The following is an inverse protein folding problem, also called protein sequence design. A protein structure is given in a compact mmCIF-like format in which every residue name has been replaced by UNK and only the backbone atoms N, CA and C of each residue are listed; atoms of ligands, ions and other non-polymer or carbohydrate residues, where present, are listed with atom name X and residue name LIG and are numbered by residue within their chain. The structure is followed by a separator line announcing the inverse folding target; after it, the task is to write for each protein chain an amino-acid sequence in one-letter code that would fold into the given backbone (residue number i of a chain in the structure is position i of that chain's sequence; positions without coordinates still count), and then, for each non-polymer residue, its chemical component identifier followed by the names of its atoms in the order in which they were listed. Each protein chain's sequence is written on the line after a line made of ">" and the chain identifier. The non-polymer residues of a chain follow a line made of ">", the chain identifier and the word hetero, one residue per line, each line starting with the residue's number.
data_IF_554443565917
#
_entry.id   IF_554443565917
#
_cell.length_a   1.000
_cell.length_b   1.000
_cell.length_c   1.000
_cell.angle_alpha   90.00
_cell.angle_beta   90.00
_cell.angle_gamma   90.00
#
_symmetry.space_group_name_H-M   'P 1'
#
loop_
_entity.id
_entity.type
_entity.pdbx_description
1 polymer ?
#
# COMPACT_ATOMS: atom_id res chain seq x y z
N UNK A 1 5.94 13.16 -2.45
CA UNK A 1 5.81 11.80 -2.77
C UNK A 1 7.07 11.65 -3.11
N UNK A 2 7.87 10.15 -3.13
CA UNK A 2 9.23 9.61 -3.99
C UNK A 2 8.82 9.77 -5.50
N UNK A 3 10.11 9.62 -6.16
CA UNK A 3 9.91 9.14 -7.92
C UNK A 3 8.89 7.63 -7.54
N UNK A 4 8.28 7.33 -8.81
CA UNK A 4 7.54 6.00 -9.28
C UNK A 4 8.38 4.66 -8.93
N UNK A 5 9.84 5.39 -9.74
CA UNK A 5 10.48 3.94 -9.61
C UNK A 5 10.76 3.85 -8.25
N UNK A 6 10.61 4.62 -7.71
CA UNK A 6 11.21 3.84 -5.68
C UNK A 6 9.77 3.24 -5.31
N UNK A 7 8.90 2.90 -5.74
CA UNK A 7 7.60 2.67 -5.18
C UNK A 7 7.65 0.89 -5.68
N UNK A 8 7.64 -0.03 -4.31
CA UNK A 8 7.51 -1.51 -4.80
C UNK A 8 6.17 -1.66 -4.94
N UNK A 9 5.53 -2.70 -5.87
CA UNK A 9 4.02 -3.25 -6.48
C UNK A 9 4.24 -4.48 -5.34
N UNK A 10 3.14 -4.25 -4.46
CA UNK A 10 2.48 -5.88 -3.83
C UNK A 10 0.67 -5.48 -4.53
N UNK A 11 0.55 -6.51 -4.98
CA UNK A 11 -0.95 -7.03 -5.47
C UNK A 11 -1.16 -8.42 -4.66
N UNK A 12 -2.36 -7.21 -3.89
CA UNK A 12 -3.23 -8.74 -3.12
C UNK A 12 -4.43 -9.00 -3.52
N UNK A 13 -4.69 -8.88 -4.26
CA UNK A 13 -5.80 -9.48 -5.08
C UNK A 13 -6.06 -11.00 -4.84
N UNK A 14 -4.86 -11.37 -5.46
CA UNK A 14 -4.99 -13.17 -5.47
C UNK A 14 -5.10 -13.72 -3.85
N UNK A 15 -4.35 -12.95 -3.06
CA UNK A 15 -4.34 -13.48 -1.68
C UNK A 15 -6.12 -13.51 -1.20
N UNK A 16 -6.07 -12.49 -1.38
CA UNK A 16 -7.84 -11.98 -0.77
C UNK A 16 -8.33 -13.07 -1.23
N UNK A 17 -8.38 -13.16 -2.47
CA UNK A 17 -8.63 -14.04 -3.55
C UNK A 17 -9.27 -15.42 -2.59
N UNK A 18 -7.74 -16.08 -2.37
CA UNK A 18 -7.45 -17.32 -1.60
C UNK A 18 -7.80 -17.14 -0.38
N UNK A 19 -8.88 -16.28 0.37
CA UNK A 19 -8.96 -16.03 1.49
C UNK A 19 -7.35 -15.80 2.94
N UNK A 20 -6.56 -15.66 2.25
CA UNK A 20 -5.38 -14.94 3.13
C UNK A 20 -5.07 -14.05 3.37
N UNK A 21 -5.24 -13.51 4.64
CA UNK A 21 -5.19 -12.29 5.55
C UNK A 21 -4.21 -11.58 5.07
N UNK A 22 -4.39 -10.26 4.22
CA UNK A 22 -3.08 -9.45 3.38
C UNK A 22 -2.36 -9.05 4.39
N UNK A 23 -2.78 -8.13 5.40
CA UNK A 23 -2.19 -7.54 6.07
C UNK A 23 -1.02 -7.58 6.87
N UNK A 24 -0.93 -9.04 7.22
CA UNK A 24 0.79 -9.50 7.55
C UNK A 24 1.85 -9.12 6.70
N UNK A 25 1.54 -9.58 5.49
CA UNK A 25 2.45 -9.45 4.21
C UNK A 25 3.05 -8.06 3.88
N UNK A 26 1.36 -6.77 3.66
CA UNK A 26 1.66 -5.63 3.71
C UNK A 26 2.97 -4.99 4.70
N UNK A 27 2.47 -5.60 6.13
CA UNK A 27 2.97 -4.85 7.02
C UNK A 27 4.62 -5.52 6.87
N UNK A 28 5.19 -6.36 6.92
CA UNK A 28 5.97 -6.83 6.58
C UNK A 28 7.02 -6.15 5.30
N UNK A 29 6.30 -5.87 3.95
CA UNK A 29 6.90 -4.96 3.11
C UNK A 29 7.10 -3.27 3.32
N UNK A 30 5.99 -3.13 4.28
CA UNK A 30 5.97 -1.53 4.68
C UNK A 30 7.64 -1.43 5.59
N UNK A 31 7.69 -2.27 6.88
CA UNK A 31 8.37 -2.74 7.81
C UNK A 31 9.83 -2.99 7.16
N UNK A 32 9.81 -3.18 5.21
CA UNK A 32 11.13 -3.18 4.76
C UNK A 32 11.99 -2.12 4.08
N UNK A 33 10.63 -1.14 4.47
CA UNK A 33 10.71 0.05 2.94
C UNK A 33 12.24 1.03 3.78
N UNK A 34 13.04 1.05 2.83
CA UNK A 34 13.70 2.13 3.02
C UNK A 34 13.24 3.93 2.97
N UNK A 35 14.11 4.33 3.84
CA UNK A 35 13.25 6.03 3.98
C UNK A 35 13.42 6.89 2.48
N UNK A 36 13.54 6.52 1.46
CA UNK A 36 13.30 7.20 0.46
C UNK A 36 12.47 6.37 -0.45
N UNK A 37 12.09 5.18 0.07
CA UNK A 37 10.99 3.91 -1.35
C UNK A 37 9.86 4.35 -0.49
N UNK A 38 8.81 4.06 -1.56
CA UNK A 38 7.79 3.38 -0.87
C UNK A 38 6.89 2.37 -1.34
N UNK A 39 5.16 1.55 -1.27
CA UNK A 39 5.03 0.67 -1.63
C UNK A 39 3.31 0.80 -2.28
N UNK A 40 3.47 0.27 -3.34
CA UNK A 40 2.14 0.31 -4.33
C UNK A 40 0.90 -0.59 -3.75
N UNK A 41 -0.24 -1.00 -3.24
CA UNK A 41 -0.66 -1.88 -3.05
C UNK A 41 -2.19 -1.92 -3.67
N UNK A 42 -2.49 -2.91 -4.68
CA UNK A 42 -3.12 -3.36 -5.01
C UNK A 42 -4.62 -3.94 -4.41
N UNK A 43 -5.36 -3.52 -4.46
CA UNK A 43 -6.43 -4.75 -4.16
C UNK A 43 -8.15 -4.38 -4.07
N UNK A 44 -9.11 -5.43 -4.18
CA UNK A 44 -10.04 -5.46 -4.64
C UNK A 44 -11.39 -4.38 -4.38
N UNK A 45 -10.60 -3.63 -3.37
CA UNK A 45 -11.84 -2.82 -3.01
C UNK A 45 -10.57 -1.88 -1.71
N UNK A 46 -11.46 -0.46 -1.35
CA UNK A 46 -10.48 0.77 -0.66
C UNK A 46 -10.27 -0.06 0.45
N UNK A 47 -9.14 -0.23 1.16
CA UNK A 47 -8.53 -0.87 2.36
C UNK A 47 -7.96 0.13 3.08
N UNK A 48 -9.60 0.97 3.51
CA UNK A 48 -9.35 2.02 4.03
C UNK A 48 -9.11 1.98 5.61
N UNK A 49 -8.97 0.57 6.73
CA UNK A 49 -8.21 0.48 7.93
C UNK A 49 -7.32 0.22 7.58
N UNK A 50 -6.51 -0.01 6.62
CA UNK A 50 -5.33 -0.28 6.37
C UNK A 50 -4.55 1.15 6.14
N UNK A 51 -5.02 1.83 5.32
CA UNK A 51 -5.11 3.41 5.02
C UNK A 51 -4.92 4.41 6.49
N UNK A 52 -5.68 4.01 7.08
CA UNK A 52 -5.92 4.95 8.73
C UNK A 52 -4.51 4.17 9.64
N UNK A 53 -4.75 2.42 9.45
CA UNK A 53 -3.42 2.34 10.42
C UNK A 53 -2.06 2.99 9.70
N UNK A 54 -1.57 2.71 8.72
CA UNK A 54 -0.35 3.75 8.17
C UNK A 54 -0.45 5.08 8.23
N UNK A 55 -1.39 5.79 8.16
CA UNK A 55 -1.44 7.53 8.15
C UNK A 55 -1.02 7.59 10.52
N UNK A 56 -2.05 6.62 11.00
CA UNK A 56 -1.07 7.22 12.61
C UNK A 56 0.13 6.50 12.52
N UNK A 57 0.39 6.10 12.13
CA UNK A 57 2.35 5.73 12.19
C UNK A 57 3.52 6.70 11.51
N UNK A 58 2.71 7.78 10.29
CA UNK A 58 3.02 8.83 9.68
C UNK A 58 3.41 8.51 8.25
N UNK A 59 2.97 7.52 7.47
CA UNK A 59 2.83 7.29 6.15
C UNK A 59 1.81 8.11 5.54
N UNK A 60 1.94 9.10 4.61
CA UNK A 60 1.46 9.94 3.27
C UNK A 60 0.87 8.62 2.72
N UNK A 61 -0.42 8.77 1.85
CA UNK A 61 -1.21 7.81 0.93
C UNK A 61 -1.46 8.80 -0.27
N UNK A 62 -1.71 8.06 -1.27
CA UNK A 62 -2.23 8.73 -2.90
C UNK A 62 -3.49 7.39 -3.04
N UNK A 63 -4.49 7.58 -3.55
CA UNK A 63 -5.50 6.56 -4.14
C UNK A 63 -6.22 6.44 -5.25
N UNK A 64 -5.73 5.38 -6.00
CA UNK A 64 -6.57 5.48 -7.16
C UNK A 64 -7.15 4.99 -7.45
N UNK A 65 -8.71 4.50 -7.79
CA UNK A 65 -9.81 3.70 -8.58
C UNK A 65 -9.35 3.46 -9.93
N UNK A 66 -9.26 1.88 -10.08
CA UNK A 66 -8.85 1.67 -11.80
C UNK A 66 -10.44 1.43 -12.06
N UNK A 67 -10.47 1.17 -13.82
CA UNK A 67 -11.73 1.03 -14.31
C UNK A 67 -12.29 -0.19 -14.25
N UNK A 68 -11.34 -1.15 -13.46
CA UNK A 68 -12.25 -2.40 -13.60
C UNK A 68 -12.63 -2.85 -11.97
N UNK A 69 -12.43 -1.76 -11.10
CA UNK A 69 -13.20 -2.04 -9.66
C UNK A 69 -12.24 -2.13 -9.05
N UNK A 70 -11.00 -2.10 -9.11
CA UNK A 70 -9.81 -2.07 -8.29
C UNK A 70 -9.15 -1.15 -7.82
N UNK A 71 -8.51 -0.84 -6.45
CA UNK A 71 -8.02 0.17 -6.01
C UNK A 71 -6.68 0.03 -5.98
N UNK A 72 -5.75 1.39 -6.17
CA UNK A 72 -4.25 1.44 -5.91
C UNK A 72 -3.88 2.21 -4.96
N UNK A 73 -2.99 2.05 -3.82
CA UNK A 73 -2.94 3.06 -2.82
C UNK A 73 -1.74 3.02 -2.51
N UNK A 74 -0.95 4.05 -2.91
CA UNK A 74 0.49 4.34 -2.63
C UNK A 74 0.86 4.88 -1.20
N UNK A 75 1.89 4.00 -0.56
CA UNK A 75 2.25 4.75 0.76
C UNK A 75 3.51 5.16 0.87
N UNK A 76 3.75 6.01 1.46
CA UNK A 76 5.19 6.73 1.99
C UNK A 76 5.66 7.44 2.81
N UNK A 77 6.83 7.45 3.44
CA UNK A 77 6.87 8.49 4.66
C UNK A 77 7.66 9.90 3.64
N UNK A 78 7.04 10.55 4.29
CA UNK A 78 7.70 12.53 4.38
C UNK A 78 9.28 12.51 4.91
N UNK A 79 10.15 12.50 4.09
CA UNK A 79 11.76 13.24 4.29
C UNK A 79 11.21 14.27 5.00
N UNK A 80 12.02 14.62 5.88
CA UNK A 80 12.18 15.76 6.66
C UNK A 80 13.53 16.54 6.53
#
# INVERSE_FOLDING_TARGET
>A
MPPLNQFKRFDVRELIRNGVEPFPEIRKRVDALKPDEGLIVVAPFLPSPLIEKFSSEGFQSKVEHGQKGDWTVYFWRESV
#
